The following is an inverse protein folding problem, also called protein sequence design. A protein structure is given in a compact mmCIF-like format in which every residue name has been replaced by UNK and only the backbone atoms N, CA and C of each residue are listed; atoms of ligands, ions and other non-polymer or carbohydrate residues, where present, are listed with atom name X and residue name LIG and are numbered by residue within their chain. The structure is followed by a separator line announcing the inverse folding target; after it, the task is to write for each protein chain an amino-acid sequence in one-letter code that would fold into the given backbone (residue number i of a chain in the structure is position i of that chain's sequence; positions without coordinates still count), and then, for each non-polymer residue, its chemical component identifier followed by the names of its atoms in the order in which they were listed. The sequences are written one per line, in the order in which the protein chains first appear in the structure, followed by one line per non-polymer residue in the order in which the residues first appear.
data_IF_328620188609
#
_entry.id   IF_328620188609
#
_cell.length_a   1.000
_cell.length_b   1.000
_cell.length_c   1.000
_cell.angle_alpha   90.00
_cell.angle_beta   90.00
_cell.angle_gamma   90.00
#
_symmetry.space_group_name_H-M   'P 1'
#
loop_
_entity.id
_entity.type
_entity.pdbx_description
1 polymer ?
#
# COMPACT_ATOMS: atom_id res chain seq x y z
N UNK A 1 -42.45 -32.18 -61.19
CA UNK A 1 -42.11 -30.66 -60.13
C UNK A 1 -40.77 -30.36 -59.86
N UNK A 2 -40.83 -29.35 -59.81
CA UNK A 2 -39.24 -28.57 -60.39
C UNK A 2 -38.67 -28.25 -58.64
N UNK A 3 -37.72 -28.75 -58.31
CA UNK A 3 -37.08 -28.69 -57.12
C UNK A 3 -35.83 -27.58 -57.52
N UNK A 4 -36.56 -26.60 -56.90
CA UNK A 4 -35.13 -25.15 -56.79
C UNK A 4 -34.11 -25.06 -56.30
N UNK A 5 -32.61 -25.30 -56.41
CA UNK A 5 -31.49 -25.66 -55.82
C UNK A 5 -31.01 -24.06 -55.78
N UNK A 6 -30.91 -23.51 -54.35
CA UNK A 6 -30.62 -22.31 -53.91
C UNK A 6 -29.15 -22.24 -53.65
N UNK A 7 -28.18 -21.81 -54.40
CA UNK A 7 -26.63 -21.47 -54.58
C UNK A 7 -26.52 -20.50 -53.86
N UNK A 8 -25.91 -20.54 -52.43
CA UNK A 8 -25.42 -19.65 -51.51
C UNK A 8 -23.97 -19.10 -52.11
N UNK A 9 -24.15 -18.10 -52.41
CA UNK A 9 -23.15 -17.28 -52.92
C UNK A 9 -22.01 -16.66 -51.97
N UNK A 10 -20.95 -17.52 -51.03
CA UNK A 10 -20.29 -16.70 -50.02
C UNK A 10 -19.28 -16.37 -50.75
N UNK A 11 -19.28 -14.64 -50.75
CA UNK A 11 -18.57 -13.47 -51.39
C UNK A 11 -17.34 -13.52 -49.94
N UNK A 12 -16.06 -13.92 -50.12
CA UNK A 12 -15.62 -13.22 -49.21
C UNK A 12 -14.81 -12.12 -50.08
N UNK A 13 -15.23 -11.16 -48.44
CA UNK A 13 -14.79 -10.35 -48.63
C UNK A 13 -13.60 -9.70 -47.64
N UNK A 14 -12.37 -9.99 -48.70
CA UNK A 14 -11.59 -9.07 -48.55
C UNK A 14 -10.94 -7.93 -47.81
N UNK A 15 -11.20 -7.66 -46.68
CA UNK A 15 -11.12 -6.24 -46.48
C UNK A 15 -9.78 -6.18 -45.80
N UNK A 16 -8.61 -5.39 -45.94
CA UNK A 16 -7.43 -4.77 -45.52
C UNK A 16 -7.63 -4.08 -45.01
N UNK A 17 -7.61 -4.35 -43.24
CA UNK A 17 -7.96 -3.37 -42.33
C UNK A 17 -6.62 -2.68 -42.20
N UNK A 18 -6.63 -1.42 -43.07
CA UNK A 18 -5.96 -0.47 -42.22
C UNK A 18 -5.94 -0.04 -41.07
N UNK A 19 -5.08 -0.17 -39.96
CA UNK A 19 -4.80 0.01 -38.99
C UNK A 19 -4.54 1.80 -38.98
N UNK A 20 -5.71 2.53 -38.48
CA UNK A 20 -5.02 3.70 -38.97
C UNK A 20 -4.36 3.92 -37.34
N UNK A 21 -3.09 4.35 -37.37
CA UNK A 21 -1.81 4.92 -37.01
C UNK A 21 -2.83 6.32 -36.20
N UNK A 22 -3.22 6.11 -34.60
CA UNK A 22 -3.54 7.15 -34.14
C UNK A 22 -2.17 8.14 -33.97
N UNK A 23 -1.92 9.24 -35.45
CA UNK A 23 -1.35 10.22 -35.45
C UNK A 23 -1.37 10.76 -34.03
N UNK A 24 0.07 10.74 -33.11
CA UNK A 24 -0.21 11.64 -32.23
C UNK A 24 -0.36 13.60 -32.89
N UNK A 25 -1.62 13.44 -32.79
CA UNK A 25 -1.91 14.69 -32.69
C UNK A 25 -1.19 15.52 -31.82
N UNK A 26 0.58 15.89 -31.90
CA UNK A 26 1.01 17.07 -31.09
C UNK A 26 0.11 18.37 -31.55
N UNK A 27 -0.38 18.95 -30.74
CA UNK A 27 -0.42 20.32 -31.24
C UNK A 27 0.64 20.82 -31.07
N UNK A 28 1.08 21.63 -32.08
CA UNK A 28 2.58 22.37 -32.32
C UNK A 28 2.63 23.39 -31.60
N UNK A 29 1.33 24.12 -31.20
CA UNK A 29 1.67 25.19 -29.86
C UNK A 29 2.11 24.94 -28.39
N UNK A 30 1.25 23.24 -28.27
CA UNK A 30 2.08 22.79 -27.07
C UNK A 30 3.14 23.56 -26.26
N UNK A 31 4.54 23.41 -26.90
CA UNK A 31 5.25 23.60 -26.85
C UNK A 31 5.20 24.65 -26.50
N UNK A 32 4.60 26.07 -27.09
CA UNK A 32 4.38 27.22 -26.36
C UNK A 32 3.74 27.75 -25.55
N UNK A 33 2.94 26.66 -24.84
CA UNK A 33 2.26 26.78 -23.36
C UNK A 33 3.26 26.04 -22.78
N UNK A 34 4.15 25.41 -22.54
CA UNK A 34 4.61 24.16 -22.03
C UNK A 34 5.88 25.23 -21.20
N UNK A 35 6.08 26.68 -21.33
CA UNK A 35 6.96 27.65 -20.87
C UNK A 35 6.11 28.84 -20.44
N UNK A 36 4.91 28.90 -20.76
CA UNK A 36 3.85 30.49 -20.55
C UNK A 36 3.12 29.43 -19.52
N UNK A 37 2.58 28.87 -18.76
CA UNK A 37 1.85 28.52 -17.62
C UNK A 37 2.21 27.37 -16.82
N UNK A 38 1.94 28.31 -15.79
CA UNK A 38 2.63 27.38 -14.22
C UNK A 38 1.37 26.72 -13.73
N UNK A 39 1.26 25.12 -13.16
CA UNK A 39 0.60 24.77 -12.35
C UNK A 39 0.49 24.88 -11.41
N UNK A 40 -0.63 25.67 -10.63
CA UNK A 40 -0.79 25.34 -9.08
C UNK A 40 -1.94 24.58 -8.67
N UNK A 41 -1.87 24.22 -7.41
CA UNK A 41 -2.88 23.81 -6.68
C UNK A 41 -4.24 24.76 -6.70
N UNK A 42 -5.55 24.63 -6.97
CA UNK A 42 -6.45 25.06 -6.44
C UNK A 42 -7.73 24.93 -5.50
N UNK A 43 -7.53 23.94 -4.88
CA UNK A 43 -7.85 22.65 -3.95
C UNK A 43 -8.88 22.08 -5.14
N UNK A 44 -10.23 21.60 -4.14
CA UNK A 44 -9.99 22.27 -2.80
C UNK A 44 -9.01 20.90 -1.85
N UNK A 45 -8.78 21.49 -0.51
CA UNK A 45 -7.94 20.63 0.51
C UNK A 45 -8.61 19.59 0.73
N UNK A 46 -8.71 18.81 0.00
CA UNK A 46 -9.85 17.52 0.31
C UNK A 46 -8.86 16.08 0.43
N UNK A 47 -8.47 15.43 0.94
CA UNK A 47 -7.73 14.39 1.46
C UNK A 47 -8.35 13.04 0.53
N UNK A 48 -7.22 12.34 -0.57
CA UNK A 48 -8.20 11.25 -1.15
C UNK A 48 -7.42 9.98 -0.77
N UNK A 49 -7.50 8.63 -1.36
CA UNK A 49 -6.79 7.76 -0.84
C UNK A 49 -5.76 7.79 -0.61
N UNK A 50 -4.92 7.14 0.83
CA UNK A 50 -3.28 6.98 1.41
C UNK A 50 -3.32 5.47 1.37
N UNK A 51 -2.41 4.87 0.60
CA UNK A 51 -1.94 2.94 1.05
C UNK A 51 -1.09 3.13 1.73
N UNK A 52 -0.25 4.08 2.44
CA UNK A 52 0.88 4.09 3.12
C UNK A 52 1.39 5.24 3.93
N UNK A 53 1.77 4.87 5.42
CA UNK A 53 1.97 5.87 6.27
C UNK A 53 3.23 5.60 6.93
N UNK A 54 4.27 6.79 7.39
CA UNK A 54 5.01 6.70 8.05
C UNK A 54 5.10 7.72 9.41
N UNK A 55 5.38 7.46 10.77
CA UNK A 55 5.91 8.34 11.58
C UNK A 55 7.44 8.44 11.71
N UNK A 56 8.08 9.32 12.50
CA UNK A 56 9.43 9.16 12.55
C UNK A 56 9.64 9.08 14.34
N UNK A 57 10.17 8.44 14.66
CA UNK A 57 10.76 8.00 16.13
C UNK A 57 11.42 9.15 16.73
N UNK A 58 11.11 9.61 18.29
CA UNK A 58 12.01 11.01 18.50
C UNK A 58 11.00 12.42 18.15
N UNK A 59 10.75 12.24 16.91
CA UNK A 59 10.30 13.58 16.20
C UNK A 59 8.65 13.18 16.31
N UNK A 60 7.79 14.14 17.30
CA UNK A 60 6.29 13.55 17.59
C UNK A 60 5.47 14.11 16.32
N UNK A 61 5.88 15.51 15.53
CA UNK A 61 5.20 16.02 14.83
C UNK A 61 5.65 15.73 13.18
N UNK A 62 6.41 14.99 13.17
CA UNK A 62 7.04 14.32 11.78
C UNK A 62 6.35 13.24 11.41
N UNK A 63 5.51 13.10 10.22
CA UNK A 63 4.45 12.22 9.93
C UNK A 63 4.92 12.44 7.98
N UNK A 64 4.83 10.82 7.53
CA UNK A 64 4.53 10.75 5.91
C UNK A 64 3.56 9.67 5.47
N UNK A 65 2.93 10.42 4.58
CA UNK A 65 1.89 9.44 4.01
C UNK A 65 2.12 9.35 2.41
N UNK A 66 1.83 8.21 2.05
CA UNK A 66 1.84 7.99 0.12
C UNK A 66 0.64 7.69 -0.24
N UNK A 67 -0.05 8.93 -1.30
CA UNK A 67 -0.91 9.02 -1.73
C UNK A 67 -1.29 7.66 -3.27
N UNK A 68 -2.42 7.68 -3.60
CA UNK A 68 -2.78 7.12 -4.55
C UNK A 68 -2.74 7.92 -6.06
N UNK A 69 -1.87 7.98 -6.66
CA UNK A 69 -1.75 8.99 -7.99
C UNK A 69 -1.11 10.43 -7.47
N UNK A 70 -0.75 10.42 -6.10
CA UNK A 70 -0.71 12.08 -5.82
C UNK A 70 1.06 12.01 -4.85
N UNK A 71 2.07 10.64 -5.33
CA UNK A 71 3.00 11.14 -4.42
C UNK A 71 3.07 10.70 -2.71
N UNK A 72 4.35 11.44 -2.61
CA UNK A 72 4.65 11.40 -1.21
C UNK A 72 4.33 12.94 -0.14
N UNK A 73 3.63 13.16 0.59
CA UNK A 73 3.40 13.83 1.38
C UNK A 73 4.33 14.00 3.14
N UNK A 74 4.28 14.87 3.59
CA UNK A 74 4.99 15.34 4.88
C UNK A 74 4.38 16.77 5.47
N UNK A 75 3.99 15.98 6.74
CA UNK A 75 3.88 17.22 7.72
C UNK A 75 5.06 17.16 8.63
N UNK A 76 4.92 18.54 9.65
CA UNK A 76 5.88 18.64 10.18
C UNK A 76 5.17 19.83 11.61
N UNK A 77 3.98 19.35 11.41
CA UNK A 77 2.91 20.27 12.60
C UNK A 77 1.94 19.35 13.24
N UNK A 78 2.09 17.77 13.08
CA UNK A 78 1.60 16.86 13.34
C UNK A 78 0.13 16.63 12.53
N UNK A 79 0.34 17.01 11.44
CA UNK A 79 -0.94 16.54 10.29
C UNK A 79 -1.93 17.88 10.22
N UNK A 80 -1.71 18.90 10.99
CA UNK A 80 -2.35 20.39 10.82
C UNK A 80 -2.22 20.38 9.65
N UNK A 81 -0.70 20.52 8.81
CA UNK A 81 -0.87 21.01 7.14
C UNK A 81 -0.18 20.03 6.63
N UNK A 82 0.26 19.39 5.32
CA UNK A 82 0.93 18.63 4.28
C UNK A 82 1.26 19.41 3.36
N UNK A 83 2.80 19.01 3.13
CA UNK A 83 3.42 19.40 1.91
C UNK A 83 3.78 17.97 0.66
N UNK A 84 3.69 18.17 -0.41
CA UNK A 84 3.88 17.27 -1.37
C UNK A 84 5.56 17.46 -1.15
N UNK A 85 6.55 16.13 -1.31
CA UNK A 85 7.78 16.35 -1.13
C UNK A 85 8.65 15.38 -2.38
N UNK A 86 7.64 15.02 -3.11
CA UNK A 86 8.24 13.78 -4.25
C UNK A 86 7.70 14.45 -5.77
N UNK A 87 7.31 15.79 -5.90
CA UNK A 87 6.43 16.40 -6.93
C UNK A 87 8.11 17.00 -7.66
N UNK A 88 8.51 16.86 -8.84
CA UNK A 88 9.49 17.15 -9.78
C UNK A 88 10.31 15.92 -9.60
N UNK A 89 10.46 15.08 -9.07
CA UNK A 89 11.12 14.05 -8.71
C UNK A 89 10.50 12.33 -9.23
N UNK A 90 9.09 12.19 -9.22
CA UNK A 90 8.60 10.98 -9.26
C UNK A 90 7.33 11.63 -8.66
N UNK A 91 6.09 10.22 -9.70
CA UNK A 91 4.88 10.69 -8.80
C UNK A 91 3.82 9.19 -9.06
N UNK A 92 2.97 9.22 -9.02
CA UNK A 92 1.91 7.82 -9.01
C UNK A 92 1.64 7.48 -7.60
N UNK A 93 1.56 6.12 -7.58
CA UNK A 93 0.54 5.83 -6.19
C UNK A 93 2.02 4.94 -5.53
N UNK A 94 1.79 5.57 -4.22
CA UNK A 94 2.57 5.08 -2.73
C UNK A 94 2.40 3.91 -2.21
N UNK A 95 2.72 2.42 -2.29
CA UNK A 95 2.75 1.56 -1.56
C UNK A 95 3.32 1.05 -0.47
N UNK A 96 4.39 1.60 0.06
CA UNK A 96 5.08 1.55 1.09
C UNK A 96 6.01 2.93 1.21
N UNK A 97 6.12 3.34 2.38
CA UNK A 97 6.49 4.26 2.92
C UNK A 97 7.80 3.95 4.37
N UNK A 98 8.90 3.80 4.46
CA UNK A 98 9.60 3.57 5.55
C UNK A 98 10.75 4.62 5.49
N UNK A 99 11.24 5.14 6.85
CA UNK A 99 11.99 5.77 7.64
C UNK A 99 12.85 5.23 8.26
N UNK A 100 14.48 5.82 7.95
CA UNK A 100 15.14 4.72 8.73
C UNK A 100 14.86 5.34 10.17
N UNK A 101 15.45 4.71 11.08
CA UNK A 101 15.45 4.93 12.80
C UNK A 101 16.92 5.15 12.97
N UNK A 102 18.26 4.56 12.25
CA UNK A 102 19.43 5.19 12.21
C UNK A 102 19.94 6.09 12.18
N UNK A 103 19.16 6.52 10.76
CA UNK A 103 18.99 8.06 10.56
C UNK A 103 18.10 8.74 9.82
N UNK A 104 16.99 9.44 10.52
CA UNK A 104 15.93 9.92 9.88
C UNK A 104 15.88 10.91 9.11
N UNK A 105 16.85 10.87 8.19
CA UNK A 105 17.29 12.14 6.69
C UNK A 105 16.52 10.84 5.55
N UNK A 106 16.95 9.61 5.80
CA UNK A 106 17.02 8.45 4.83
C UNK A 106 15.48 8.01 4.94
N UNK A 107 14.87 8.18 3.75
CA UNK A 107 13.22 7.75 3.21
C UNK A 107 13.74 6.48 2.50
N UNK A 108 12.85 5.26 2.17
CA UNK A 108 12.64 4.80 1.26
C UNK A 108 11.23 4.96 0.82
N UNK A 109 10.76 5.02 -0.53
CA UNK A 109 9.49 4.62 -1.01
C UNK A 109 9.28 3.69 -1.76
N UNK A 110 8.35 2.98 -1.84
CA UNK A 110 8.27 1.65 -2.95
C UNK A 110 6.40 2.13 -4.06
N UNK A 111 6.96 2.08 -5.05
CA UNK A 111 5.57 2.70 -6.09
C UNK A 111 4.66 1.84 -6.15
N UNK A 112 3.84 1.84 -6.19
CA UNK A 112 2.47 0.92 -6.75
C UNK A 112 1.42 0.60 -5.56
N UNK A 113 0.25 0.79 -5.66
CA UNK A 113 -0.85 -0.22 -4.85
C UNK A 113 -0.33 -1.39 -4.22
N UNK A 114 -0.68 -1.61 -2.62
CA UNK A 114 -1.11 -3.24 -2.45
C UNK A 114 -2.30 -3.39 -2.96
N UNK A 115 -3.33 -2.41 -2.77
CA UNK A 115 -4.61 -2.27 -2.90
C UNK A 115 -4.99 -2.71 -4.30
N UNK A 116 -5.17 -4.11 -4.49
CA UNK A 116 -5.04 -4.70 -5.99
C UNK A 116 -6.51 -4.59 -6.92
N UNK A 117 -7.20 -3.16 -6.79
CA UNK A 117 -8.48 -3.06 -7.83
C UNK A 117 -7.89 -3.24 -9.29
N UNK A 118 -8.96 -3.54 -10.17
CA UNK A 118 -8.93 -3.60 -11.41
C UNK A 118 -8.61 -2.66 -12.09
N UNK A 119 -8.15 -1.15 -11.54
CA UNK A 119 -7.83 0.04 -12.08
C UNK A 119 -7.12 0.68 -11.25
N UNK A 120 -5.78 -1.22 -10.43
CA UNK A 120 -4.65 -0.32 -9.59
C UNK A 120 -3.96 0.67 -10.68
N UNK A 121 -3.16 1.19 -9.81
CA UNK A 121 -1.97 2.10 -10.64
C UNK A 121 -0.95 1.16 -9.92
N UNK A 122 -0.20 1.07 -11.10
CA UNK A 122 1.75 0.22 -10.70
C UNK A 122 2.24 1.60 -10.55
N UNK A 123 3.66 1.15 -9.86
CA UNK A 123 4.74 2.00 -9.52
C UNK A 123 5.88 1.35 -10.55
N UNK A 124 6.72 2.24 -10.28
CA UNK A 124 7.74 2.48 -10.60
C UNK A 124 9.66 1.92 -10.00
N UNK A 125 8.82 0.68 -9.20
CA UNK A 125 9.99 0.11 -8.13
C UNK A 125 10.38 1.98 -6.54
N UNK A 126 11.88 1.70 -6.70
CA UNK A 126 12.04 1.93 -5.25
C UNK A 126 12.27 3.39 -5.55
N UNK A 127 12.37 4.07 -4.47
CA UNK A 127 13.09 5.56 -4.50
C UNK A 127 13.64 6.06 -3.42
N UNK A 128 14.61 6.18 -3.34
CA UNK A 128 15.64 6.76 -2.07
C UNK A 128 15.63 8.13 -1.35
N UNK A 129 15.19 9.17 -0.11
CA UNK A 129 16.06 10.36 -0.36
C UNK A 129 17.16 9.79 0.97
N UNK A 130 17.71 11.23 0.79
CA UNK A 130 19.19 11.13 2.31
C UNK A 130 18.95 12.57 2.76
N UNK A 131 18.05 13.51 2.21
CA UNK A 131 18.21 14.60 3.20
C UNK A 131 16.49 14.84 3.38
N UNK A 132 15.58 14.09 4.16
CA UNK A 132 14.32 13.67 4.61
C UNK A 132 13.55 14.48 3.36
N UNK A 133 13.73 14.08 2.38
CA UNK A 133 13.01 13.80 1.26
C UNK A 133 12.82 15.40 0.45
N UNK A 134 14.09 16.34 0.57
CA UNK A 134 13.91 17.11 -0.18
C UNK A 134 14.57 16.85 -1.84
N UNK A 135 15.23 16.19 -1.92
CA UNK A 135 15.89 15.37 -3.08
C UNK A 135 15.78 14.03 -3.12
N UNK A 136 15.23 13.28 -4.10
CA UNK A 136 14.96 11.64 -4.23
C UNK A 136 15.91 11.22 -5.47
N UNK A 137 16.30 9.78 -5.46
CA UNK A 137 16.87 8.85 -6.59
C UNK A 137 16.44 7.93 -6.80
N UNK A 138 16.07 6.88 -8.09
CA UNK A 138 16.14 6.13 -7.82
C UNK A 138 16.97 4.90 -7.45
N UNK A 139 16.60 3.75 -6.68
CA UNK A 139 17.06 2.78 -5.85
C UNK A 139 16.87 1.69 -6.07
N UNK A 140 16.32 1.19 -7.95
CA UNK A 140 15.91 -0.17 -8.30
C UNK A 140 14.79 -0.78 -7.91
N UNK A 141 14.64 -1.78 -8.47
CA UNK A 141 13.51 -2.67 -8.55
C UNK A 141 12.40 -2.21 -9.23
N UNK A 142 12.78 -1.72 -10.65
CA UNK A 142 11.90 -0.69 -11.68
C UNK A 142 10.82 -1.83 -12.20
N UNK A 143 10.99 -2.97 -12.33
CA UNK A 143 10.08 -3.95 -12.55
C UNK A 143 8.82 -4.67 -11.65
N UNK A 144 9.15 -4.20 -10.21
CA UNK A 144 8.73 -4.68 -9.28
C UNK A 144 6.60 -4.17 -9.00
N UNK A 145 6.32 -3.70 -9.49
CA UNK A 145 4.95 -2.71 -9.98
C UNK A 145 4.43 -2.16 -8.54
N UNK A 146 4.23 -3.41 -7.83
CA UNK A 146 3.71 -3.52 -6.82
C UNK A 146 4.58 -3.78 -5.51
N UNK A 147 4.74 -2.73 -4.23
CA UNK A 147 5.83 -2.75 -3.10
C UNK A 147 4.55 -2.81 -1.98
N UNK A 148 4.37 -4.34 -1.63
CA UNK A 148 3.79 -4.25 -0.51
C UNK A 148 4.16 -3.69 1.00
N UNK A 149 5.76 -4.14 1.27
CA UNK A 149 6.32 -3.25 2.49
C UNK A 149 7.79 -2.79 2.18
N UNK A 150 8.03 -2.31 3.15
CA UNK A 150 9.77 -1.92 2.97
C UNK A 150 10.26 -1.86 4.69
N UNK A 151 11.33 -2.82 4.66
CA UNK A 151 11.94 -2.83 6.05
C UNK A 151 12.91 -2.18 6.26
N UNK A 152 13.82 -0.88 6.80
CA UNK A 152 15.00 -1.10 7.51
C UNK A 152 15.32 -1.53 8.44
N UNK A 153 16.77 -2.37 7.92
CA UNK A 153 17.81 -2.19 9.38
C UNK A 153 17.74 -1.38 10.34
N UNK A 154 16.98 -1.93 11.60
CA UNK A 154 17.27 -0.45 13.21
C UNK A 154 18.62 0.36 13.08
N UNK A 155 19.74 -0.19 12.88
CA UNK A 155 20.91 0.31 13.36
C UNK A 155 21.94 0.58 11.86
N UNK A 156 21.35 -0.08 10.84
CA UNK A 156 21.99 -0.17 9.42
C UNK A 156 20.79 1.00 8.11
N UNK A 157 20.95 2.15 7.64
CA UNK A 157 20.17 2.60 7.25
C UNK A 157 20.14 2.13 5.47
N UNK A 158 21.47 1.43 5.13
CA UNK A 158 21.72 0.34 4.28
C UNK A 158 21.35 -0.53 3.90
N UNK A 159 20.77 -1.52 4.99
CA UNK A 159 20.56 -2.57 4.98
C UNK A 159 19.12 -2.32 5.07
N UNK A 160 18.23 -2.85 3.66
CA UNK A 160 16.94 -2.68 3.66
C UNK A 160 16.50 -4.00 2.39
N UNK A 161 14.71 -4.30 3.30
CA UNK A 161 14.22 -5.28 2.72
C UNK A 161 13.02 -4.91 2.20
N UNK A 162 12.35 -5.33 0.76
CA UNK A 162 11.26 -5.38 0.04
C UNK A 162 10.62 -6.41 0.07
N UNK A 163 9.46 -6.06 -0.10
CA UNK A 163 8.60 -7.10 -0.30
C UNK A 163 7.49 -7.26 -1.52
N UNK A 164 7.92 -7.14 -2.74
CA UNK A 164 7.53 -7.05 -3.83
C UNK A 164 6.40 -8.34 -4.49
N UNK A 165 5.04 -7.41 -4.58
CA UNK A 165 4.37 -8.34 -5.50
C UNK A 165 4.32 -8.69 -6.81
N UNK A 166 4.90 -7.70 -7.29
CA UNK A 166 5.13 -7.97 -8.82
C UNK A 166 3.81 -7.52 -9.63
N UNK A 167 3.75 -7.90 -11.01
CA UNK A 167 2.85 -7.35 -11.75
C UNK A 167 1.29 -8.23 -11.61
N UNK A 168 0.32 -7.31 -11.21
CA UNK A 168 -1.05 -8.11 -11.55
C UNK A 168 -1.64 -8.95 -12.05
N UNK A 169 -0.70 -8.58 -13.59
CA UNK A 169 -1.25 -8.92 -14.32
C UNK A 169 -1.07 -10.02 -15.49
N UNK A 170 0.31 -10.36 -14.98
CA UNK A 170 1.10 -11.09 -15.79
C UNK A 170 2.08 -12.14 -14.66
N UNK A 171 2.84 -13.05 -15.24
CA UNK A 171 3.73 -13.59 -15.03
C UNK A 171 4.86 -12.49 -14.79
N UNK A 172 5.93 -12.35 -13.69
CA UNK A 172 7.11 -11.48 -14.19
C UNK A 172 8.71 -12.00 -13.01
N UNK A 173 9.40 -12.08 -13.00
CA UNK A 173 10.53 -12.41 -12.30
C UNK A 173 11.00 -11.86 -11.16
N UNK A 174 10.51 -10.46 -10.84
CA UNK A 174 10.44 -9.30 -9.88
C UNK A 174 9.47 -9.13 -8.93
N UNK A 175 9.77 -10.52 -8.43
CA UNK A 175 8.88 -10.47 -7.08
C UNK A 175 9.24 -11.64 -6.20
N UNK A 176 9.10 -11.45 -4.90
CA UNK A 176 9.75 -12.21 -3.50
C UNK A 176 10.33 -10.85 -2.38
N UNK A 177 11.14 -11.42 -1.72
CA UNK A 177 11.65 -10.47 -0.77
C UNK A 177 13.18 -10.47 -1.33
N UNK A 178 13.49 -8.85 -1.76
CA UNK A 178 14.92 -8.34 -1.94
C UNK A 178 15.44 -7.76 -0.37
N UNK A 179 16.79 -7.85 -0.49
CA UNK A 179 17.58 -7.15 0.37
C UNK A 179 18.66 -6.54 -0.46
N UNK A 180 19.03 -5.39 0.03
CA UNK A 180 20.08 -4.87 -0.24
C UNK A 180 21.46 -4.01 0.97
N UNK A 181 22.39 -3.74 0.96
CA UNK A 181 23.41 -3.97 2.22
C UNK A 181 24.11 -2.44 1.44
N UNK A 182 24.02 -2.17 0.09
CA UNK A 182 24.65 -0.69 -0.15
C UNK A 182 23.50 0.41 -0.11
N UNK A 183 22.48 0.07 0.19
CA UNK A 183 21.47 1.29 0.12
C UNK A 183 20.71 1.13 -1.12
N UNK A 184 19.99 0.50 -2.12
CA UNK A 184 20.04 0.31 -3.00
C UNK A 184 20.40 0.14 -4.31
N UNK A 185 21.49 0.22 -4.33
CA UNK A 185 22.31 0.18 -5.23
C UNK A 185 22.53 -0.90 -5.90
N UNK A 186 22.02 -2.48 -5.35
CA UNK A 186 22.07 -3.11 -5.62
C UNK A 186 21.29 -4.46 -5.05
N UNK A 187 20.31 -4.99 -5.35
CA UNK A 187 19.01 -5.60 -4.88
C UNK A 187 19.53 -7.74 -4.98
N UNK A 188 19.38 -8.30 -3.76
CA UNK A 188 19.67 -9.28 -3.84
C UNK A 188 18.09 -10.33 -3.52
N UNK A 189 18.08 -11.23 -4.73
CA UNK A 189 16.14 -11.77 -3.90
C UNK A 189 16.98 -12.81 -3.25
N UNK A 190 16.31 -12.57 -1.73
CA UNK A 190 16.43 -14.05 -0.68
C UNK A 190 15.70 -14.83 -0.32
N UNK A 191 14.41 -14.00 -0.73
CA UNK A 191 13.17 -15.41 -0.95
C UNK A 191 11.95 -15.16 -2.00
N UNK A 192 12.07 -16.49 -2.99
CA UNK A 192 11.10 -16.54 -4.14
C UNK A 192 10.62 -17.73 -3.88
N UNK A 193 9.30 -17.47 -4.56
CA UNK A 193 8.27 -18.89 -4.92
C UNK A 193 8.38 -18.79 -6.28
N UNK A 194 7.84 -18.09 -6.95
CA UNK A 194 7.81 -18.42 -8.67
C UNK A 194 6.73 -16.74 -9.58
N UNK A 195 7.19 -17.01 -10.34
CA UNK A 195 6.95 -15.87 -11.12
C UNK A 195 5.62 -15.01 -10.82
N UNK A 196 4.33 -16.06 -10.11
CA UNK A 196 2.90 -15.74 -10.33
C UNK A 196 3.13 -15.70 -8.38
N UNK A 197 3.96 -15.63 -7.86
CA UNK A 197 3.44 -15.62 -6.41
C UNK A 197 4.74 -14.32 -6.22
N UNK A 198 3.63 -13.39 -5.56
CA UNK A 198 4.45 -12.32 -4.27
C UNK A 198 4.45 -12.12 -3.57
N UNK A 199 5.46 -11.08 -2.64
CA UNK A 199 5.37 -10.95 -1.30
C UNK A 199 4.48 -9.49 -0.81
N UNK A 200 3.83 -9.56 0.33
CA UNK A 200 2.58 -8.38 0.50
C UNK A 200 2.83 -7.69 1.83
N UNK A 201 3.62 -8.82 2.66
CA UNK A 201 4.02 -8.00 4.27
C UNK A 201 4.75 -8.53 4.34
N UNK A 202 5.68 -7.88 5.47
CA UNK A 202 7.29 -8.43 5.90
C UNK A 202 7.09 -7.75 7.20
N UNK A 203 7.35 -8.34 8.19
CA UNK A 203 7.84 -8.06 9.87
C UNK A 203 9.26 -8.11 10.14
N UNK A 204 10.32 -7.81 10.52
CA UNK A 204 11.30 -8.05 11.60
C UNK A 204 11.26 -7.73 12.79
N UNK A 205 11.49 -8.99 13.43
CA UNK A 205 11.40 -8.92 15.31
C UNK A 205 11.88 -7.53 16.08
N UNK A 206 11.18 -6.56 16.73
CA UNK A 206 11.97 -5.20 17.22
C UNK A 206 12.95 -5.31 18.00
N UNK A 207 13.33 -6.66 18.47
CA UNK A 207 13.68 -6.85 19.76
C UNK A 207 15.17 -7.67 19.05
N UNK A 208 15.42 -8.34 17.53
CA UNK A 208 15.85 -9.04 17.00
C UNK A 208 16.03 -9.03 15.59
N UNK A 209 16.01 -8.30 14.66
CA UNK A 209 16.51 -7.95 13.71
C UNK A 209 17.13 -9.28 12.66
N UNK A 210 17.45 -9.93 13.30
CA UNK A 210 17.70 -11.26 12.54
C UNK A 210 16.55 -12.19 12.13
N UNK A 211 15.38 -11.99 13.36
CA UNK A 211 14.42 -12.95 13.76
C UNK A 211 13.58 -11.91 12.31
N UNK A 212 12.65 -12.59 11.76
CA UNK A 212 11.61 -11.95 10.44
C UNK A 212 10.55 -12.90 9.82
N UNK A 213 9.46 -12.50 9.51
CA UNK A 213 8.28 -13.15 9.11
C UNK A 213 7.37 -12.60 7.84
N UNK A 214 7.28 -13.22 7.08
CA UNK A 214 7.36 -12.85 5.51
C UNK A 214 5.69 -13.85 5.29
N UNK A 215 5.05 -12.80 3.90
CA UNK A 215 3.43 -13.46 3.60
C UNK A 215 3.77 -13.84 2.26
N UNK A 216 3.68 -14.73 1.56
CA UNK A 216 3.60 -14.75 -0.06
C UNK A 216 2.21 -14.70 0.19
N UNK A 217 1.88 -13.95 -1.08
CA UNK A 217 0.43 -14.26 -2.08
C UNK A 217 0.25 -14.45 -3.48
N UNK A 218 -0.10 -15.96 -3.88
CA UNK A 218 -0.63 -15.49 -5.46
C UNK A 218 -1.67 -14.70 -5.76
N UNK A 219 -1.23 -13.88 -6.42
CA UNK A 219 -2.83 -13.17 -7.03
C UNK A 219 -2.28 -12.33 -8.61
N UNK A 220 -3.43 -12.51 -8.57
CA UNK A 220 -4.08 -12.28 -10.49
C UNK A 220 -5.08 -10.93 -10.71
N UNK A 221 -5.31 -10.72 -11.38
CA UNK A 221 -6.37 -10.00 -11.99
C UNK A 221 -6.14 -9.67 -13.31
N UNK A 222 -7.92 -10.13 -13.93
CA UNK A 222 -7.91 -9.69 -15.10
C UNK A 222 -8.98 -8.40 -15.23
N UNK A 223 -9.25 -8.11 -16.60
CA UNK A 223 -10.31 -6.88 -16.45
C UNK A 223 -11.31 -7.25 -15.52
N UNK A 224 -11.89 -8.54 -15.58
CA UNK A 224 -13.22 -9.31 -15.06
C UNK A 224 -12.98 -9.79 -13.51
N UNK A 225 -12.09 -10.59 -13.32
CA UNK A 225 -12.01 -11.25 -12.26
C UNK A 225 -10.63 -11.37 -11.44
N UNK A 226 -10.49 -11.84 -10.22
CA UNK A 226 -9.63 -11.54 -9.11
C UNK A 226 -9.45 -13.19 -8.75
N UNK A 227 -8.38 -13.83 -9.01
CA UNK A 227 -7.53 -14.85 -8.37
C UNK A 227 -6.96 -14.50 -6.92
N UNK A 228 -7.34 -15.28 -6.07
CA UNK A 228 -6.58 -14.89 -4.58
C UNK A 228 -6.05 -15.80 -3.50
N UNK A 229 -4.93 -16.14 -3.61
CA UNK A 229 -4.46 -17.27 -2.82
C UNK A 229 -4.43 -18.50 -3.50
N UNK A 230 -4.17 -19.89 -3.07
CA UNK A 230 -3.36 -20.80 -3.62
C UNK A 230 -2.12 -21.40 -3.41
N UNK A 231 -1.77 -22.27 -4.48
CA UNK A 231 0.08 -22.63 -4.23
C UNK A 231 0.64 -21.74 -4.52
N UNK A 232 1.83 -21.76 -3.26
CA UNK A 232 3.32 -20.99 -2.86
C UNK A 232 2.14 -19.65 -2.09
N UNK A 233 1.36 -19.66 -2.12
CA UNK A 233 0.60 -18.56 -0.51
C UNK A 233 1.01 -19.13 0.38
N UNK A 234 1.51 -18.21 1.15
CA UNK A 234 1.97 -19.08 2.74
C UNK A 234 2.68 -17.96 3.68
N UNK A 235 3.46 -18.64 4.99
CA UNK A 235 4.15 -17.69 6.19
C UNK A 235 5.36 -18.11 5.56
N UNK A 236 6.19 -17.68 5.92
CA UNK A 236 7.51 -17.65 6.50
C UNK A 236 8.27 -16.66 7.22
N UNK A 237 9.55 -17.67 7.89
CA UNK A 237 10.30 -17.34 9.23
C UNK A 237 11.92 -17.66 8.47
N UNK A 238 12.41 -16.54 8.97
CA UNK A 238 13.98 -16.50 9.16
C UNK A 238 14.61 -16.18 10.64
N UNK A 239 16.06 -16.72 10.47
CA UNK A 239 16.75 -16.71 11.77
C UNK A 239 18.33 -15.82 11.53
N UNK A 240 18.04 -15.34 10.50
CA UNK A 240 19.74 -15.50 10.13
C UNK A 240 19.62 -13.88 8.97
N UNK A 241 18.68 -12.95 9.54
CA UNK A 241 18.46 -11.70 8.86
C UNK A 241 17.96 -11.91 7.09
N UNK A 242 16.99 -12.87 7.07
CA UNK A 242 16.29 -13.14 5.38
C UNK A 242 17.74 -14.36 4.34
N UNK A 243 19.13 -14.26 5.18
CA UNK A 243 19.98 -15.09 4.49
C UNK A 243 18.78 -16.42 4.18
N UNK A 244 18.17 -17.30 5.19
CA UNK A 244 17.36 -18.36 4.80
C UNK A 244 16.37 -18.25 5.19
N UNK A 245 14.88 -18.92 4.99
CA UNK A 245 13.75 -18.79 4.98
C UNK A 245 13.02 -20.60 5.17
N UNK A 246 12.27 -20.76 6.40
CA UNK A 246 11.22 -21.91 6.26
C UNK A 246 10.04 -21.09 5.95
N UNK A 247 9.74 -22.29 5.72
CA UNK A 247 7.92 -22.56 5.32
C UNK A 247 7.69 -22.29 6.52
N UNK A 248 6.66 -22.20 6.81
CA UNK A 248 5.84 -22.20 8.40
C UNK A 248 4.50 -22.16 8.42
N UNK A 249 3.91 -22.17 7.05
CA UNK A 249 2.31 -22.89 7.05
C UNK A 249 1.24 -23.53 7.17
N UNK A 250 2.59 -24.27 7.13
CA UNK A 250 1.95 -26.07 8.14
C UNK A 250 2.05 -26.38 9.34
N UNK A 251 2.91 -25.24 9.95
CA UNK A 251 2.99 -25.55 11.91
C UNK A 251 1.62 -25.72 12.12
N UNK A 252 1.70 -26.40 13.49
CA UNK A 252 0.67 -26.87 14.34
C UNK A 252 -0.24 -26.12 14.80
N UNK A 253 -1.44 -25.98 14.23
CA UNK A 253 -2.43 -24.64 14.73
C UNK A 253 -2.89 -24.15 13.61
N UNK A 254 -2.47 -23.94 12.67
CA UNK A 254 -2.33 -22.98 11.39
C UNK A 254 -3.63 -23.32 10.63
N UNK A 255 -4.36 -22.76 9.99
CA UNK A 255 -5.84 -23.32 9.15
C UNK A 255 -5.19 -24.16 7.59
N UNK A 256 -5.69 -25.31 7.19
CA UNK A 256 -5.50 -25.87 6.46
C UNK A 256 -6.06 -25.46 5.11
N UNK A 257 -5.79 -25.73 3.75
CA UNK A 257 -6.53 -25.39 2.77
C UNK A 257 -5.96 -24.33 1.70
N UNK A 258 -6.92 -23.98 1.25
CA UNK A 258 -6.25 -22.62 0.18
C UNK A 258 -5.89 -21.39 0.93
N UNK A 259 -4.88 -21.01 0.91
CA UNK A 259 -3.95 -19.95 1.78
C UNK A 259 -3.82 -18.31 0.49
N UNK A 260 -4.33 -17.70 1.10
CA UNK A 260 -4.55 -16.10 0.61
C UNK A 260 -3.39 -15.41 1.02
N UNK A 261 -4.24 -13.67 0.83
CA UNK A 261 -3.40 -12.75 1.80
C UNK A 261 -3.72 -12.86 3.46
N UNK A 262 -2.37 -12.82 3.92
CA UNK A 262 -2.20 -12.64 5.08
C UNK A 262 -1.08 -11.21 5.61
N UNK A 263 -1.37 -11.07 6.97
CA UNK A 263 -0.51 -10.13 7.02
C UNK A 263 0.42 -10.85 8.87
N UNK A 264 0.93 -10.10 9.26
CA UNK A 264 1.70 -10.28 10.46
C UNK A 264 2.56 -9.56 11.37
N UNK A 265 2.24 -9.45 12.42
CA UNK A 265 3.05 -8.20 13.65
C UNK A 265 3.63 -9.21 15.04
N UNK A 266 5.01 -9.24 14.95
CA UNK A 266 5.64 -9.41 16.13
C UNK A 266 5.28 -8.11 17.75
N UNK A 267 4.76 -9.00 18.32
CA UNK A 267 4.83 -7.88 18.97
C UNK A 267 6.33 -7.21 20.13
N UNK A 268 6.63 -6.00 19.97
CA UNK A 268 7.72 -5.43 20.64
C UNK A 268 7.69 -5.37 21.91
N UNK A 269 7.23 -5.63 22.46
CA UNK A 269 7.26 -6.38 24.25
C UNK A 269 7.30 -7.72 24.42
N UNK A 270 7.09 -8.68 23.53
CA UNK A 270 7.32 -10.15 23.45
C UNK A 270 7.91 -10.55 22.15
N UNK A 271 9.08 -10.84 21.70
CA UNK A 271 9.46 -11.54 20.42
C UNK A 271 8.86 -12.92 20.34
N UNK A 272 8.28 -14.00 21.04
CA UNK A 272 7.54 -15.09 21.12
C UNK A 272 6.09 -14.86 20.48
N UNK A 273 5.61 -13.43 21.34
CA UNK A 273 4.05 -13.45 20.56
C UNK A 273 4.05 -13.29 19.20
N UNK A 274 3.08 -13.22 18.55
CA UNK A 274 3.48 -13.24 16.96
C UNK A 274 1.92 -12.92 16.39
N UNK A 275 1.46 -12.12 15.81
CA UNK A 275 0.09 -12.11 15.28
C UNK A 275 0.07 -12.63 13.85
N UNK A 276 -1.01 -13.11 13.56
CA UNK A 276 -1.31 -12.70 12.06
C UNK A 276 -2.54 -13.00 11.63
N UNK A 277 -3.17 -11.91 10.60
CA UNK A 277 -4.62 -12.52 10.11
C UNK A 277 -4.05 -13.36 8.87
N UNK A 278 -5.20 -14.06 8.64
CA UNK A 278 -5.36 -15.37 7.26
C UNK A 278 -6.64 -15.05 6.47
N UNK A 279 -6.47 -15.17 5.27
CA UNK A 279 -7.30 -14.81 4.39
C UNK A 279 -7.23 -16.77 3.93
N UNK A 280 -8.13 -17.36 5.12
CA UNK A 280 -8.56 -18.84 4.19
C UNK A 280 -9.55 -18.93 4.83
N UNK A 281 -10.69 -19.77 4.51
CA UNK A 281 -12.01 -20.81 4.75
C UNK A 281 -12.60 -20.76 6.47
N UNK A 282 -11.33 -21.15 6.70
CA UNK A 282 -11.23 -21.49 8.68
C UNK A 282 -10.48 -20.36 8.97
N UNK A 283 -9.90 -19.44 8.27
CA UNK A 283 -9.19 -18.50 8.58
C UNK A 283 -9.76 -17.46 9.78
N UNK A 284 -9.02 -16.10 9.73
CA UNK A 284 -8.65 -15.15 11.11
C UNK A 284 -7.60 -15.18 11.99
N UNK A 285 -7.50 -14.67 13.29
CA UNK A 285 -6.64 -14.35 13.51
C UNK A 285 -6.01 -15.66 14.51
N UNK A 286 -4.64 -15.73 14.21
CA UNK A 286 -3.94 -16.98 14.72
C UNK A 286 -2.89 -15.98 15.69
N UNK A 287 -2.78 -16.63 16.66
CA UNK A 287 -1.48 -15.89 17.49
C UNK A 287 -0.46 -17.22 18.18
N UNK A 288 1.08 -17.36 17.79
CA UNK A 288 1.80 -18.12 18.57
C UNK A 288 2.45 -17.19 19.65
N UNK A 289 2.53 -18.18 20.68
CA UNK A 289 3.78 -17.72 22.04
C UNK A 289 5.09 -18.33 21.86
N UNK A 290 5.56 -19.02 21.01
CA UNK A 290 6.94 -19.58 20.46
C UNK A 290 6.97 -18.96 19.36
N UNK A 291 6.94 -17.70 19.49
CA UNK A 291 8.38 -17.59 17.91
C UNK A 291 7.53 -18.35 16.92
N UNK A 292 6.21 -18.81 16.40
CA UNK A 292 5.90 -19.05 15.43
C UNK A 292 5.88 -20.69 15.38
N UNK A 293 5.88 -21.45 16.15
CA UNK A 293 6.42 -22.62 16.19
C UNK A 293 5.17 -23.47 16.39
N UNK A 294 3.76 -23.24 17.29
CA UNK A 294 2.35 -23.42 17.49
C UNK A 294 2.01 -22.28 17.13
N UNK A 295 0.24 -22.34 17.13
CA UNK A 295 -0.66 -21.60 16.72
C UNK A 295 -2.06 -21.80 17.37
N UNK A 296 -2.35 -20.90 18.23
CA UNK A 296 -3.66 -20.91 18.27
C UNK A 296 -4.56 -19.71 17.65
N UNK A 297 -5.83 -20.30 16.95
CA UNK A 297 -6.69 -19.33 16.57
C UNK A 297 -7.10 -18.82 17.58
N UNK A 298 -7.52 -17.39 17.77
CA UNK A 298 -7.81 -16.83 18.88
C UNK A 298 -9.35 -15.79 18.32
N UNK A 299 -9.20 -15.77 17.07
CA UNK A 299 -10.82 -14.90 16.38
C UNK A 299 -10.95 -15.68 15.46
N UNK A 300 -12.18 -16.07 14.93
CA UNK A 300 -12.65 -16.38 13.18
C UNK A 300 -13.51 -16.08 12.78
N UNK A 301 -13.80 -14.20 13.22
CA UNK A 301 -15.21 -13.50 13.35
C UNK A 301 -14.50 -13.07 11.21
N UNK A 302 -15.91 -13.15 10.63
CA UNK A 302 -15.15 -12.58 9.00
C UNK A 302 -15.32 -11.25 9.20
N UNK A 303 -16.11 -10.30 10.17
CA UNK A 303 -15.60 -9.24 9.55
C UNK A 303 -13.90 -8.16 9.77
N UNK A 304 -13.65 -9.00 10.68
CA UNK A 304 -11.64 -8.77 10.61
C UNK A 304 -10.85 -8.89 8.90
N UNK A 305 -11.63 -9.90 8.18
CA UNK A 305 -11.46 -10.14 6.73
C UNK A 305 -12.12 -9.70 6.03
N UNK A 306 -12.98 -8.81 6.16
CA UNK A 306 -14.20 -8.26 4.74
C UNK A 306 -13.16 -7.75 3.91
N UNK A 307 -13.17 -8.36 2.27
CA UNK A 307 -12.74 -7.90 1.53
C UNK A 307 -11.21 -8.24 1.44
N UNK A 308 -10.44 -9.01 2.27
CA UNK A 308 -8.83 -9.50 2.91
C UNK A 308 -8.16 -8.81 2.06
N UNK A 309 -8.55 -9.15 0.46
CA UNK A 309 -7.76 -8.84 -0.77
C UNK A 309 -7.80 -7.09 -0.81
N UNK A 310 -8.60 -6.30 -0.28
CA UNK A 310 -7.86 -4.92 -0.16
C UNK A 310 -7.84 -4.63 1.28
N UNK A 311 -7.62 -5.48 2.14
CA UNK A 311 -7.45 -4.94 3.97
C UNK A 311 -6.86 -6.04 4.43
N UNK A 312 -5.92 -6.76 4.52
CA UNK A 312 -5.22 -7.32 5.59
C UNK A 312 -3.91 -6.76 6.19
N UNK A 313 -4.29 -5.86 6.87
CA UNK A 313 -2.87 -5.58 8.06
C UNK A 313 -3.29 -5.79 9.39
N UNK A 314 -1.86 -5.99 10.02
CA UNK A 314 -2.14 -6.07 11.33
C UNK A 314 -0.91 -5.64 12.40
N UNK A 315 -1.38 -4.96 13.46
CA UNK A 315 -0.34 -4.48 13.80
C UNK A 315 0.03 -4.58 15.60
N UNK A 316 0.70 -4.88 16.18
CA UNK A 316 0.83 -5.43 17.35
C UNK A 316 0.86 -3.91 18.81
N UNK A 317 0.32 -3.29 19.14
CA UNK A 317 0.99 -2.27 20.17
C UNK A 317 2.46 -2.31 20.59
N UNK A 318 2.94 -1.23 20.62
CA UNK A 318 4.20 -1.12 21.15
C UNK A 318 4.63 -1.08 22.24
N UNK A 319 3.96 -0.90 23.58
CA UNK A 319 3.74 -1.11 25.00
C UNK A 319 3.21 -2.42 25.42
N UNK A 320 2.21 -2.51 25.20
CA UNK A 320 0.98 -3.80 25.50
C UNK A 320 1.01 -4.99 24.72
N UNK A 321 1.77 -6.28 25.21
CA UNK A 321 1.89 -7.49 23.92
C UNK A 321 0.14 -8.27 23.55
N UNK A 322 -0.51 -7.91 24.36
CA UNK A 322 -1.73 -7.92 24.43
C UNK A 322 -2.71 -7.06 23.72
N UNK A 323 -2.25 -6.28 22.91
CA UNK A 323 -2.72 -4.93 22.04
C UNK A 323 -2.74 -4.93 20.67
N UNK A 324 -3.69 -5.15 20.21
CA UNK A 324 -3.61 -5.63 18.82
C UNK A 324 -4.47 -4.97 17.33
N UNK A 325 -4.47 -4.17 16.38
CA UNK A 325 -4.67 -3.34 15.34
C UNK A 325 -4.99 -3.99 14.37
N UNK A 326 -6.49 -4.36 13.74
CA UNK A 326 -6.36 -4.72 12.16
C UNK A 326 -6.58 -3.62 11.34
N UNK A 327 -6.30 -3.64 10.32
CA UNK A 327 -6.74 -2.08 9.58
C UNK A 327 -8.05 -3.08 8.24
N UNK A 328 -9.04 -2.16 7.85
CA UNK A 328 -10.15 -2.23 7.51
C UNK A 328 -11.11 -1.40 7.12
N UNK A 329 -12.77 -1.79 7.03
CA UNK A 329 -13.42 -0.76 6.42
C UNK A 329 -13.45 0.42 7.76
N UNK A 330 -13.72 0.06 8.58
CA UNK A 330 -13.25 0.15 9.81
C UNK A 330 -12.12 -0.30 10.70
N UNK A 331 -11.11 0.33 11.44
CA UNK A 331 -10.57 -0.69 11.83
C UNK A 331 -11.01 -1.13 12.97
N UNK A 332 -10.29 -2.07 13.75
CA UNK A 332 -10.24 -2.77 14.56
C UNK A 332 -9.41 -2.97 15.85
N UNK A 333 -9.67 -2.50 17.02
CA UNK A 333 -8.97 -2.76 18.60
C UNK A 333 -9.05 -3.81 19.19
N UNK A 334 -8.24 -4.79 19.54
CA UNK A 334 -8.15 -5.78 20.67
C UNK A 334 -7.23 -5.17 22.35
N UNK A 335 -7.68 -6.00 23.02
CA UNK A 335 -7.01 -5.37 23.81
C UNK A 335 -6.62 -6.66 25.09
N UNK A 336 -6.66 -7.44 24.59
CA UNK A 336 -7.40 -9.13 25.38
C UNK A 336 -6.85 -10.13 24.62
N UNK A 337 -5.76 -9.98 24.02
CA UNK A 337 -4.46 -10.79 22.68
C UNK A 337 -5.24 -11.21 21.32
N UNK A 338 -6.00 -10.36 20.88
CA UNK A 338 -7.27 -10.71 19.74
C UNK A 338 -8.24 -11.94 19.60
N UNK A 339 -9.03 -11.71 20.93
CA UNK A 339 -9.94 -12.43 21.51
C UNK A 339 -11.34 -12.17 21.31
N UNK A 340 -11.66 -10.66 21.60
CA UNK A 340 -12.46 -9.77 21.47
C UNK A 340 -11.77 -8.59 20.56
N UNK A 341 -12.62 -7.80 19.84
CA UNK A 341 -12.67 -6.54 19.21
C UNK A 341 -13.52 -5.65 18.78
N UNK A 342 -13.08 -4.54 19.23
CA UNK A 342 -14.07 -3.11 19.10
C UNK A 342 -13.66 -2.79 17.68
N UNK A 343 -14.71 -1.94 16.71
CA UNK A 343 -14.49 -1.44 15.68
C UNK A 343 -14.35 -0.05 16.01
N UNK A 344 -13.56 0.80 14.95
CA UNK A 344 -13.20 2.46 15.49
C UNK A 344 -13.31 2.57 14.04
N UNK A 345 -13.01 4.14 13.90
CA UNK A 345 -12.74 5.01 12.50
C UNK A 345 -11.77 6.03 13.34
N UNK A 346 -11.33 6.43 12.05
CA UNK A 346 -10.82 7.33 11.84
C UNK A 346 -11.79 8.23 10.90
N UNK A 347 -11.72 10.00 10.68
CA UNK A 347 -13.02 10.56 10.36
C UNK A 347 -12.82 10.55 8.92
N UNK A 348 -12.19 9.60 8.09
CA UNK A 348 -12.47 8.56 7.46
C UNK A 348 -12.67 7.11 7.24
N UNK A 349 -13.45 6.43 6.54
CA UNK A 349 -12.97 5.08 6.32
C UNK A 349 -12.30 4.24 5.60
N UNK A 350 -12.47 3.08 5.81
CA UNK A 350 -11.63 2.28 4.27
C UNK A 350 -10.28 2.43 4.66
N UNK A 351 -9.28 2.04 6.16
CA UNK A 351 -8.66 1.73 6.18
C UNK A 351 -7.16 1.14 6.10
N UNK A 352 -5.75 1.33 5.39
CA UNK A 352 -4.83 0.63 4.99
C UNK A 352 -3.83 0.33 5.19
N UNK A 353 -3.10 1.66 6.66
CA UNK A 353 -1.67 1.30 7.28
C UNK A 353 -2.12 1.95 8.20
N UNK A 354 -0.92 1.78 9.00
CA UNK A 354 -1.27 2.21 10.53
C UNK A 354 0.38 2.03 11.07
N UNK A 355 0.82 3.40 11.91
CA UNK A 355 1.93 3.47 12.38
C UNK A 355 1.69 3.56 13.75
N UNK A 356 2.43 3.13 14.72
CA UNK A 356 2.50 3.47 16.09
C UNK A 356 4.04 3.79 16.64
N UNK A 357 3.68 4.64 17.53
CA UNK A 357 5.65 5.31 17.67
C UNK A 357 5.62 4.19 18.65
N UNK A 358 7.03 3.71 18.67
CA UNK A 358 7.59 2.89 19.20
C UNK A 358 8.21 3.21 20.96
N UNK A 359 8.32 4.79 20.55
CA UNK A 359 8.07 5.69 22.06
C UNK A 359 6.77 5.50 22.71
N UNK A 360 5.73 5.74 22.30
CA UNK A 360 4.28 6.07 22.81
C UNK A 360 3.19 5.51 21.82
N UNK A 361 2.42 4.38 22.31
CA UNK A 361 1.54 4.24 21.80
C UNK A 361 0.23 4.89 20.99
N UNK A 362 -0.04 5.98 22.22
CA UNK A 362 -1.17 7.00 22.11
C UNK A 362 -0.27 7.88 20.48
N UNK A 363 0.90 7.95 20.18
CA UNK A 363 1.30 8.99 19.03
C UNK A 363 0.97 7.97 17.97
N UNK A 364 0.20 7.96 16.91
CA UNK A 364 -0.20 7.20 15.67
C UNK A 364 -0.35 7.56 14.67
N UNK A 365 -0.12 7.04 13.40
CA UNK A 365 -0.95 8.03 11.84
C UNK A 365 -1.31 6.58 10.99
N UNK A 366 -2.73 6.92 10.68
CA UNK A 366 -3.38 5.71 10.00
C UNK A 366 -3.31 6.60 8.18
N UNK A 367 -3.45 5.35 7.37
CA UNK A 367 -3.62 5.94 5.83
C UNK A 367 -4.85 5.34 5.25
N UNK A 368 -6.09 5.68 4.92
CA UNK A 368 -7.01 5.33 4.91
C UNK A 368 -7.92 6.17 3.11
N UNK A 369 -8.87 5.80 2.61
CA UNK A 369 -9.34 6.43 1.66
C UNK A 369 -9.48 7.86 1.21
N UNK A 370 -9.43 8.43 2.35
CA UNK A 370 -9.60 10.05 2.75
C UNK A 370 -8.25 10.70 3.37
N UNK A 371 -6.97 9.85 2.87
CA UNK A 371 -5.65 10.54 3.39
C UNK A 371 -5.30 10.09 4.64
N UNK A 372 -4.42 10.93 5.14
CA UNK A 372 -3.56 10.75 6.27
C UNK A 372 -4.00 11.03 7.48
N UNK A 373 -4.30 10.85 8.40
CA UNK A 373 -4.69 11.41 10.22
C UNK A 373 -3.78 11.02 10.90
N UNK A 374 -3.34 11.70 11.82
CA UNK A 374 -2.59 11.80 13.28
C UNK A 374 -3.50 11.36 14.47
N UNK A 375 -3.18 10.73 15.57
CA UNK A 375 -3.27 10.52 16.83
C UNK A 375 -2.24 10.86 17.97
N UNK A 376 -3.14 11.49 18.74
CA UNK A 376 -1.99 11.48 19.84
C UNK A 376 -2.64 11.21 21.40
N UNK A 377 -3.43 10.55 21.20
CA UNK A 377 -4.45 9.47 22.20
C UNK A 377 -4.68 8.55 22.42
N UNK A 378 -3.68 7.77 21.22
CA UNK A 378 -4.21 6.37 20.84
C UNK A 378 -5.49 5.90 19.68
N UNK A 379 -5.77 6.74 19.20
CA UNK A 379 -6.70 7.20 18.26
C UNK A 379 -8.31 7.16 18.72
N UNK A 380 -8.67 7.78 19.92
CA UNK A 380 -9.70 8.12 20.51
C UNK A 380 -10.03 9.45 19.65
N UNK A 381 -8.96 10.63 19.01
CA UNK A 381 -9.25 11.10 18.28
C UNK A 381 -8.35 11.42 17.41
N UNK A 382 -8.68 11.82 15.95
CA UNK A 382 -7.77 12.35 15.06
C UNK A 382 -7.73 13.05 13.96
N UNK A 383 -6.81 13.78 13.49
CA UNK A 383 -6.26 15.41 12.90
C UNK A 383 -7.49 15.08 11.21
N UNK A 384 -7.68 16.12 10.73
CA UNK A 384 -8.85 16.57 9.95
C UNK A 384 -8.49 15.59 8.84
N UNK A 385 -9.25 15.10 7.60
CA UNK A 385 -8.63 14.75 6.54
C UNK A 385 -8.87 16.27 5.35
N UNK A 386 -9.70 17.20 6.44
CA UNK A 386 -9.96 18.43 4.99
C UNK A 386 -8.88 19.48 4.94
N UNK A 387 -7.60 18.87 4.79
CA UNK A 387 -6.06 20.15 5.03
C UNK A 387 -5.33 19.45 3.69
N UNK A 388 -5.54 18.49 3.02
CA UNK A 388 -4.90 17.79 1.82
C UNK A 388 -5.72 17.46 0.58
N UNK A 389 -4.58 18.73 -0.50
CA UNK A 389 -4.82 18.69 -2.18
C UNK A 389 -4.92 17.38 -2.69
N UNK A 390 -5.40 16.39 -1.90
CA UNK A 390 -5.35 14.82 -2.79
C UNK A 390 -6.40 14.01 -3.28
N UNK A 391 -7.26 14.67 -3.39
CA UNK A 391 -9.03 14.21 -3.82
C UNK A 391 -8.62 13.50 -5.21
N UNK A 392 -9.32 12.45 -4.80
CA UNK A 392 -9.61 11.70 -6.22
C UNK A 392 -10.64 11.78 -6.94
N UNK A 393 -10.61 13.02 -7.71
CA UNK A 393 -12.09 12.93 -8.56
C UNK A 393 -12.38 12.19 -10.19
N UNK A 394 -13.67 11.68 -9.93
CA UNK A 394 -13.80 10.67 -11.15
C UNK A 394 -13.85 11.69 -13.02
N UNK A 395 -14.77 12.88 -12.60
CA UNK A 395 -15.01 13.73 -13.61
C UNK A 395 -14.94 15.03 -12.97
N UNK A 396 -14.94 16.21 -14.22
CA UNK A 396 -14.68 17.87 -13.38
C UNK A 396 -15.08 18.30 -14.72
N UNK A 397 -15.70 18.73 -14.25
CA UNK A 397 -16.68 20.11 -15.29
C UNK A 397 -16.69 21.89 -14.82
N UNK A 398 -16.96 22.38 -15.90
CA UNK A 398 -17.18 23.85 -15.44
C UNK A 398 -18.41 24.28 -15.97
N UNK A 399 -19.14 25.89 -15.04
CA UNK A 399 -20.19 26.30 -15.90
C UNK A 399 -19.51 27.38 -16.41
N UNK A 400 -20.44 28.62 -17.04
CA UNK A 400 -20.40 29.86 -17.67
C UNK A 400 -20.80 30.78 -17.13
N UNK A 401 -20.39 30.91 -15.54
CA UNK A 401 -20.09 31.89 -14.47
C UNK A 401 -19.05 32.37 -14.79
N UNK A 402 -18.94 33.57 -14.30
CA UNK A 402 -17.70 34.95 -14.46
C UNK A 402 -17.25 35.58 -12.67
N UNK A 403 -16.45 34.98 -12.10
CA UNK A 403 -15.63 33.52 -12.32
C UNK A 403 -16.09 32.08 -12.45
N UNK A 404 -16.06 31.79 -13.40
CA UNK A 404 -16.15 30.03 -13.33
C UNK A 404 -16.05 29.37 -12.55
N UNK A 405 -16.90 28.51 -11.78
CA UNK A 405 -16.75 27.57 -11.20
C UNK A 405 -16.36 25.88 -11.87
N UNK A 406 -15.25 25.24 -10.94
CA UNK A 406 -15.42 24.18 -11.48
C UNK A 406 -16.00 23.15 -10.30
N UNK A 407 -16.65 22.04 -10.86
CA UNK A 407 -16.96 21.01 -9.91
C UNK A 407 -16.29 19.80 -10.33
N UNK A 408 -16.56 18.99 -9.54
CA UNK A 408 -15.65 17.85 -9.40
C UNK A 408 -16.16 16.61 -8.40
N UNK A 409 -16.96 15.26 -8.97
CA UNK A 409 -17.38 14.36 -7.70
C UNK A 409 -15.97 13.54 -7.13
N UNK A 410 -15.77 13.58 -6.29
CA UNK A 410 -14.52 13.01 -5.07
C UNK A 410 -15.01 11.89 -5.01
N UNK A 411 -13.73 10.73 -5.34
CA UNK A 411 -14.35 9.37 -4.74
C UNK A 411 -15.19 9.20 -3.31
N UNK A 412 -16.23 8.47 -3.04
CA UNK A 412 -16.30 8.24 -1.44
C UNK A 412 -16.44 9.33 -0.61
N UNK A 413 -16.76 10.38 -1.22
CA UNK A 413 -17.07 11.73 -0.39
C UNK A 413 -18.34 12.41 -1.46
N UNK A 414 -18.16 14.02 -0.74
CA UNK A 414 -19.64 14.73 -1.75
C UNK A 414 -19.07 15.23 -3.19
N UNK A 415 -19.49 15.76 -4.19
CA UNK A 415 -19.31 16.26 -5.22
C UNK A 415 -18.72 17.91 -4.33
N UNK A 416 -17.46 18.36 -5.09
CA UNK A 416 -17.37 19.70 -4.82
C UNK A 416 -17.59 20.73 -5.83
N UNK A 417 -17.96 21.99 -5.41
CA UNK A 417 -18.06 23.19 -6.35
C UNK A 417 -16.99 24.48 -5.64
N UNK A 418 -15.64 24.39 -6.48
CA UNK A 418 -15.23 25.80 -6.39
C UNK A 418 -14.88 26.72 -7.37
N UNK A 419 -14.63 27.89 -6.89
CA UNK A 419 -14.21 29.04 -7.74
C UNK A 419 -13.05 28.67 -8.88
N UNK A 420 -12.75 29.02 -9.45
CA UNK A 420 -11.62 28.60 -10.59
C UNK A 420 -10.67 29.70 -10.00
N UNK A 421 -10.19 30.91 -9.46
CA UNK A 421 -9.41 31.88 -8.86
C UNK A 421 -9.47 31.84 -7.17
N UNK A 422 -8.18 31.77 -6.42
CA UNK A 422 -8.45 31.76 -5.42
C UNK A 422 -8.51 32.96 -4.21
N UNK A 423 -8.34 34.10 -5.32
CA UNK A 423 -8.01 35.54 -4.94
C UNK A 423 -8.13 36.10 -6.63
N UNK A 424 -9.15 36.76 -6.32
CA UNK A 424 -9.44 38.22 -7.91
C UNK A 424 -10.61 39.36 -7.09
#
# INVERSE_FOLDING_TARGET
MKRILILILMMYFSGTAETQELSKMQDPNLKYYENAINWRSIGPYRGGRSGSVAGVEGKPNLFYFGATGGGVWETKDGGRSWNNISDGYFGGSIGAIAVAPSDNNVIYVGGGEQTVRGNVSSGYGIYKSEDAGKTWKSAGLTDSRHVGRIRIHPTDHNTVYVAAMGNLYKDNAERGIFKTTDGGKTWNKVLYVSESVGFVDLCLDPNNPRIMYASSWNIRRTPYSLSSGGEGSGLWKSTDSGETWTEITGNKGLPKGVWGISGVAVSPVNSERIYTLIENKDGGIYVSDDAGETWTKRNDSRSLRQRAWYYTRIYADTKDENTVYVMNVRYHKSTDGGRTFQSNNAPHGDHHDLWIAPEDPNRMVIADDGGAQVSYDGGDTWSTYYNQPTAQFYRVTTDNNFPYRIYAAQQDNSTVRIAHRTQG
#
